data_IF_033274308868
#
_entry.id   IF_033274308868
#
_cell.length_a   1.000
_cell.length_b   1.000
_cell.length_c   1.000
_cell.angle_alpha   90.00
_cell.angle_beta   90.00
_cell.angle_gamma   90.00
#
_symmetry.space_group_name_H-M   'P 1'
#
loop_
_entity.id
_entity.type
_entity.pdbx_description
1 polymer ?
#
# COMPACT_ATOMS: atom_id res chain seq x y z
N UNK A 1 -6.49 9.55 20.19
CA UNK A 1 -5.85 9.67 18.73
C UNK A 1 -4.63 11.04 19.43
N UNK A 2 -3.73 11.42 19.39
CA UNK A 2 -2.60 12.11 19.21
C UNK A 2 -1.82 12.75 18.16
N UNK A 3 -2.96 13.57 17.83
CA UNK A 3 -2.61 14.10 16.37
C UNK A 3 -1.03 14.95 16.20
N UNK A 4 -0.48 15.07 17.72
CA UNK A 4 1.00 15.29 17.48
C UNK A 4 2.22 13.93 16.59
N UNK A 5 1.88 13.10 17.70
CA UNK A 5 2.34 11.82 16.99
C UNK A 5 2.20 11.32 15.86
N UNK A 6 0.76 11.28 15.49
CA UNK A 6 0.37 10.90 14.20
C UNK A 6 1.26 12.33 13.19
N UNK A 7 1.39 13.06 13.60
CA UNK A 7 1.74 14.31 12.55
C UNK A 7 3.73 13.60 12.53
N UNK A 8 3.37 13.13 13.34
CA UNK A 8 6.02 12.96 13.36
C UNK A 8 5.38 11.50 12.43
N UNK A 9 4.79 10.63 12.60
CA UNK A 9 4.42 9.23 12.19
C UNK A 9 3.87 9.39 10.94
N UNK A 10 3.54 10.80 10.26
CA UNK A 10 2.85 10.65 8.57
C UNK A 10 1.68 10.27 8.77
N UNK A 11 0.79 9.52 9.75
CA UNK A 11 -0.39 9.31 9.91
C UNK A 11 -1.41 10.05 9.09
N UNK A 12 -2.23 9.76 8.53
CA UNK A 12 -3.32 10.92 8.05
C UNK A 12 -4.19 11.32 9.68
N UNK A 13 -4.96 12.49 10.12
CA UNK A 13 -5.67 12.92 10.99
C UNK A 13 -7.00 13.77 10.55
N UNK A 14 -8.29 13.45 11.24
CA UNK A 14 -9.20 13.86 10.44
C UNK A 14 -9.58 15.18 11.26
N UNK A 15 -8.83 15.85 11.94
CA UNK A 15 -9.17 17.25 12.40
C UNK A 15 -9.74 17.31 13.50
N UNK A 16 -10.55 16.41 13.96
CA UNK A 16 -11.60 16.25 14.75
C UNK A 16 -10.90 16.77 16.23
N UNK A 17 -10.01 16.03 16.83
CA UNK A 17 -9.47 16.47 18.10
C UNK A 17 -8.60 17.86 18.24
N UNK A 18 -8.32 18.57 17.11
CA UNK A 18 -7.64 19.79 16.83
C UNK A 18 -8.64 20.92 17.53
N UNK A 19 -8.10 22.00 18.14
CA UNK A 19 -8.59 23.35 18.10
C UNK A 19 -7.56 24.10 17.51
N UNK A 20 -8.33 25.38 17.41
CA UNK A 20 -7.60 26.83 16.54
C UNK A 20 -6.61 26.76 17.11
N UNK A 21 -6.02 26.74 18.66
CA UNK A 21 -4.46 26.95 18.67
C UNK A 21 -3.40 26.08 18.49
N UNK A 22 -4.13 24.73 17.83
CA UNK A 22 -3.32 23.37 17.49
C UNK A 22 -2.63 24.03 16.12
N UNK A 23 -3.61 24.77 15.33
CA UNK A 23 -3.72 25.00 14.06
C UNK A 23 -2.65 25.79 13.72
N UNK A 24 -2.76 27.14 15.00
CA UNK A 24 -1.79 27.91 14.45
C UNK A 24 -0.50 27.76 15.08
N UNK A 25 -0.71 26.71 16.11
CA UNK A 25 0.94 26.33 16.47
C UNK A 25 1.72 25.33 14.87
N UNK A 26 0.78 24.69 14.11
CA UNK A 26 0.98 24.33 12.61
C UNK A 26 1.47 25.59 11.80
N UNK A 27 0.95 26.17 11.58
CA UNK A 27 1.44 27.62 10.91
C UNK A 27 2.47 28.33 11.18
N UNK A 28 2.72 28.62 12.82
CA UNK A 28 3.94 28.88 13.36
C UNK A 28 5.44 28.16 13.03
N UNK A 29 4.88 27.07 13.03
CA UNK A 29 6.14 26.48 13.35
C UNK A 29 6.16 25.77 11.40
N UNK A 30 5.39 26.28 11.20
CA UNK A 30 5.66 25.42 9.42
C UNK A 30 5.61 23.95 9.40
N UNK A 31 4.74 23.24 10.01
CA UNK A 31 5.03 22.22 9.73
C UNK A 31 3.81 21.45 8.66
N UNK A 32 4.79 21.03 7.87
CA UNK A 32 4.03 20.59 6.54
C UNK A 32 4.77 19.22 5.98
N UNK A 33 4.52 18.48 4.89
CA UNK A 33 3.02 18.15 4.67
C UNK A 33 1.84 17.72 6.31
N UNK A 34 0.87 17.78 5.85
CA UNK A 34 -0.23 18.26 6.71
C UNK A 34 -1.06 16.46 5.87
N UNK A 35 -0.93 15.46 6.50
CA UNK A 35 -1.65 14.28 6.06
C UNK A 35 -3.47 14.39 6.48
N UNK A 36 -4.01 14.75 5.72
CA UNK A 36 -5.64 14.58 6.44
C UNK A 36 -6.67 13.67 5.94
N UNK A 37 -7.19 13.18 6.61
CA UNK A 37 -8.40 12.26 6.42
C UNK A 37 -9.46 13.07 6.28
N UNK A 38 -10.22 13.18 5.05
CA UNK A 38 -11.42 14.16 4.91
C UNK A 38 -12.54 13.25 4.62
N UNK A 39 -12.96 11.85 4.39
CA UNK A 39 -13.84 11.07 3.83
C UNK A 39 -15.05 11.74 2.66
N UNK A 40 -15.11 13.13 3.11
CA UNK A 40 -15.98 14.26 2.21
C UNK A 40 -15.87 15.69 3.14
N UNK A 41 -16.13 16.43 1.85
CA UNK A 41 -16.44 17.75 2.34
C UNK A 41 -18.01 18.19 2.74
N UNK A 42 -18.94 17.42 2.16
CA UNK A 42 -20.26 17.17 3.08
C UNK A 42 -20.35 17.72 4.91
N UNK A 43 -20.29 18.45 5.21
CA UNK A 43 -20.06 18.83 6.49
C UNK A 43 -21.53 17.97 7.33
N UNK A 44 -22.36 17.73 6.95
CA UNK A 44 -23.26 16.79 7.57
C UNK A 44 -22.96 15.33 7.40
N UNK A 45 -23.15 14.38 5.89
CA UNK A 45 -22.35 13.52 6.07
C UNK A 45 -20.80 13.20 6.72
N UNK A 46 -19.97 14.18 7.16
CA UNK A 46 -18.62 14.01 7.46
C UNK A 46 -19.01 13.66 9.02
N UNK A 47 -19.89 14.22 9.36
CA UNK A 47 -20.54 14.22 11.15
C UNK A 47 -20.95 12.79 11.18
N UNK A 48 -21.46 12.32 10.04
CA UNK A 48 -22.67 11.09 10.20
C UNK A 48 -21.27 9.88 9.98
N UNK A 49 -20.21 9.71 8.60
CA UNK A 49 -19.40 9.31 8.95
C UNK A 49 -17.71 8.69 10.05
N UNK A 50 -18.07 9.97 10.63
CA UNK A 50 -16.84 9.90 11.55
C UNK A 50 -17.48 9.86 13.03
N UNK A 51 -18.78 9.86 13.19
CA UNK A 51 -19.75 9.78 14.27
C UNK A 51 -19.55 10.99 15.05
N UNK A 52 -18.99 11.77 15.02
CA UNK A 52 -18.74 13.07 15.58
C UNK A 52 -19.73 14.48 15.08
N UNK A 53 -20.51 14.85 15.94
CA UNK A 53 -21.28 16.11 15.42
C UNK A 53 -20.26 17.08 15.10
N UNK A 54 -19.54 17.29 15.46
CA UNK A 54 -18.34 18.41 15.48
C UNK A 54 -17.15 18.51 13.95
N UNK A 55 -17.75 17.31 13.04
CA UNK A 55 -16.53 17.04 11.96
C UNK A 55 -16.82 17.95 11.20
N UNK A 56 -18.11 18.66 10.93
CA UNK A 56 -18.25 19.17 9.61
C UNK A 56 -17.78 20.35 10.01
N UNK A 57 -17.49 20.85 10.99
CA UNK A 57 -17.27 22.27 11.49
C UNK A 57 -15.39 22.44 11.36
N UNK A 58 -14.71 21.44 11.75
CA UNK A 58 -13.51 21.09 11.24
C UNK A 58 -13.15 21.40 9.85
N UNK A 59 -13.66 21.58 8.81
CA UNK A 59 -13.55 21.52 7.28
C UNK A 59 -13.09 22.70 7.20
N UNK A 60 -13.85 23.70 7.75
CA UNK A 60 -12.97 25.42 7.94
C UNK A 60 -11.09 25.22 8.31
N UNK A 61 -10.34 24.15 8.70
CA UNK A 61 -9.15 24.33 9.09
C UNK A 61 -8.46 23.85 7.96
N UNK A 62 -9.03 23.56 6.83
CA UNK A 62 -8.64 23.10 5.27
C UNK A 62 -8.60 24.71 5.10
N UNK A 63 -9.44 25.55 5.14
CA UNK A 63 -9.10 27.25 4.53
C UNK A 63 -8.21 27.42 5.08
N UNK A 64 -8.13 27.72 6.58
CA UNK A 64 -6.71 28.56 7.18
C UNK A 64 -5.82 27.60 6.85
N UNK A 65 -5.22 26.58 6.73
CA UNK A 65 -4.36 25.92 6.21
C UNK A 65 -3.71 26.28 5.04
N UNK A 66 -4.89 26.58 4.08
CA UNK A 66 -4.35 27.03 2.67
C UNK A 66 -3.64 28.58 2.88
N UNK A 67 -5.12 29.43 3.08
CA UNK A 67 -4.51 30.77 3.34
C UNK A 67 -3.09 30.64 3.95
N UNK A 68 -2.60 30.50 4.78
CA UNK A 68 -1.49 30.10 5.90
C UNK A 68 -0.03 29.21 4.59
N UNK A 69 0.08 28.79 3.32
CA UNK A 69 -0.07 28.39 2.72
C UNK A 69 0.99 27.14 3.27
N UNK A 70 0.13 26.12 3.82
CA UNK A 70 0.76 24.79 4.66
C UNK A 70 0.39 23.97 3.87
N UNK A 71 1.68 22.67 3.11
CA UNK A 71 1.08 21.77 2.62
C UNK A 71 0.24 21.03 2.84
N UNK A 72 -0.83 20.35 2.20
CA UNK A 72 -1.54 19.44 2.69
C UNK A 72 -1.41 17.86 1.64
N UNK A 73 -2.11 17.24 2.32
CA UNK A 73 -2.21 15.39 1.30
C UNK A 73 -3.73 15.28 1.83
N UNK A 74 -4.14 15.05 0.82
CA UNK A 74 -6.01 14.59 1.69
C UNK A 74 -5.74 13.12 0.96
N UNK A 75 -6.99 12.41 2.14
CA UNK A 75 -7.18 10.96 2.16
C UNK A 75 -8.96 10.60 1.92
N UNK A 76 -9.41 9.86 1.13
CA UNK A 76 -11.26 9.74 1.05
C UNK A 76 -11.14 8.11 1.08
N UNK A 77 -11.38 7.43 2.06
CA UNK A 77 -11.95 6.55 2.11
C UNK A 77 -13.35 6.07 1.71
N UNK A 78 -13.36 5.65 0.33
CA UNK A 78 -14.89 5.49 -0.31
C UNK A 78 -15.61 4.38 0.10
N UNK A 79 -16.77 4.62 0.65
CA UNK A 79 -17.58 3.90 0.94
C UNK A 79 -19.18 3.52 -0.04
N UNK A 80 -19.17 2.84 -0.39
CA UNK A 80 -19.91 2.31 -1.62
C UNK A 80 -21.59 2.99 -0.94
N UNK A 81 -22.32 3.51 -1.29
CA UNK A 81 -23.79 4.05 -1.23
C UNK A 81 -23.27 4.88 -0.24
N UNK A 82 -22.66 6.00 0.08
CA UNK A 82 -21.94 6.46 1.16
C UNK A 82 -21.83 7.93 0.78
N UNK A 83 -20.27 7.76 0.41
CA UNK A 83 -19.27 9.35 -0.15
C UNK A 83 -19.21 8.87 -1.49
N UNK A 84 -19.24 8.02 -2.27
CA UNK A 84 -19.19 7.27 -3.55
C UNK A 84 -19.69 8.46 -5.08
N UNK A 85 -20.09 7.63 -5.91
CA UNK A 85 -20.50 8.82 -6.85
C UNK A 85 -20.59 10.56 -7.07
N UNK A 86 -21.80 10.74 -6.89
CA UNK A 86 -21.87 11.87 -6.65
C UNK A 86 -20.63 12.88 -5.43
N UNK A 87 -21.05 12.12 -4.06
CA UNK A 87 -20.58 13.02 -3.01
C UNK A 87 -18.69 12.64 -3.23
N UNK A 88 -18.44 11.78 -4.28
CA UNK A 88 -16.61 11.47 -4.11
C UNK A 88 -16.45 13.01 -5.22
N UNK A 89 -17.49 13.23 -6.57
CA UNK A 89 -16.95 13.85 -7.48
C UNK A 89 -17.45 15.92 -6.75
N UNK A 90 -18.01 16.18 -5.68
CA UNK A 90 -17.93 17.20 -4.70
C UNK A 90 -16.96 17.12 -3.83
N UNK A 91 -16.56 16.27 -3.43
CA UNK A 91 -15.47 16.21 -2.18
C UNK A 91 -14.40 16.65 -3.25
N UNK A 92 -13.74 15.97 -4.28
CA UNK A 92 -12.55 16.63 -5.42
C UNK A 92 -12.50 17.68 -5.84
N UNK A 93 -13.64 18.14 -5.97
CA UNK A 93 -13.86 19.41 -6.63
C UNK A 93 -13.57 20.27 -5.63
N UNK A 94 -14.21 20.25 -4.41
CA UNK A 94 -14.21 20.91 -3.87
C UNK A 94 -12.55 20.87 -2.89
N UNK A 95 -12.10 20.13 -2.81
CA UNK A 95 -10.66 19.83 -2.39
C UNK A 95 -9.97 20.66 -3.23
N UNK A 96 -9.82 20.67 -4.60
CA UNK A 96 -8.98 21.07 -5.46
C UNK A 96 -9.18 22.35 -5.43
N UNK A 97 -10.30 22.94 -4.95
CA UNK A 97 -9.62 24.70 -4.46
C UNK A 97 -8.83 24.98 -3.69
N UNK A 98 -8.14 24.05 -2.97
CA UNK A 98 -6.81 24.30 -2.03
C UNK A 98 -5.56 23.93 -3.13
N UNK A 99 -5.53 23.49 -4.34
CA UNK A 99 -4.19 23.84 -5.06
C UNK A 99 -3.29 25.10 -4.96
N UNK A 100 -2.52 25.24 -5.46
CA UNK A 100 -1.68 24.10 -4.60
C UNK A 100 -0.90 23.21 -3.71
N UNK A 101 -1.59 24.09 -2.70
CA UNK A 101 -1.08 23.75 -1.62
C UNK A 101 -1.64 22.31 -0.49
N UNK A 102 -2.96 21.68 -1.72
CA UNK A 102 -3.67 20.20 -1.54
C UNK A 102 -2.62 19.51 -2.49
N UNK A 103 -1.46 19.12 -2.15
CA UNK A 103 -0.54 18.54 -3.38
C UNK A 103 -0.93 16.86 -3.62
N UNK A 104 -1.87 16.69 -3.00
CA UNK A 104 -2.63 15.41 -3.68
C UNK A 104 -3.57 14.53 -3.01
N UNK A 105 -4.81 13.88 -3.71
CA UNK A 105 -5.66 13.46 -2.57
C UNK A 105 -5.61 11.76 -3.04
N UNK A 106 -5.92 11.08 -2.33
CA UNK A 106 -5.82 9.53 -2.35
C UNK A 106 -7.70 8.74 -2.22
N UNK A 107 -7.39 8.58 -3.07
CA UNK A 107 -9.32 7.55 -3.00
C UNK A 107 -9.31 6.39 -2.66
N UNK A 108 -9.42 5.82 -1.80
CA UNK A 108 -9.51 4.10 -1.75
C UNK A 108 -10.78 3.33 -1.00
N UNK A 109 -10.54 2.62 -1.08
CA UNK A 109 -12.09 1.79 -0.97
C UNK A 109 -11.57 1.10 -0.17
N UNK A 110 -13.21 1.04 1.01
CA UNK A 110 -13.51 0.76 2.35
C UNK A 110 -12.60 -1.07 2.30
N UNK A 111 -12.32 -1.09 3.21
CA UNK A 111 -11.95 -2.72 3.47
C UNK A 111 -13.04 -2.97 4.65
N UNK A 112 -13.58 -4.12 4.42
CA UNK A 112 -14.21 -4.62 4.94
C UNK A 112 -14.17 -5.90 5.88
N UNK A 113 -14.06 -5.65 7.50
CA UNK A 113 -13.82 -6.49 8.08
C UNK A 113 -14.80 -7.82 8.55
N UNK A 114 -14.50 -8.89 9.05
CA UNK A 114 -15.63 -9.81 9.67
C UNK A 114 -16.20 -9.43 10.97
N UNK A 115 -15.38 -8.56 11.78
CA UNK A 115 -15.85 -7.83 13.24
C UNK A 115 -16.64 -6.75 12.94
N UNK A 116 -17.85 -6.48 12.30
CA UNK A 116 -18.44 -5.46 12.04
C UNK A 116 -19.99 -5.70 12.92
N UNK A 117 -20.23 -6.51 13.58
CA UNK A 117 -21.52 -6.51 14.58
C UNK A 117 -21.79 -5.21 14.82
N UNK A 118 -23.02 -4.49 14.83
CA UNK A 118 -23.23 -3.26 15.69
C UNK A 118 -22.99 -2.02 15.07
N UNK A 119 -21.78 -2.38 13.80
CA UNK A 119 -20.94 -1.30 12.59
C UNK A 119 -22.54 -1.14 11.52
N UNK A 120 -22.30 0.58 10.87
CA UNK A 120 -23.23 0.69 10.08
C UNK A 120 -22.53 -0.24 8.46
N UNK A 121 -23.51 -1.00 7.78
CA UNK A 121 -23.69 -2.10 6.94
C UNK A 121 -22.64 -1.29 5.92
N UNK A 122 -21.73 -1.36 5.47
CA UNK A 122 -20.98 -0.95 4.21
C UNK A 122 -21.55 -2.45 3.28
N UNK A 123 -21.19 -1.89 1.93
CA UNK A 123 -20.89 -3.20 0.70
C UNK A 123 -19.78 -2.65 0.36
N UNK A 124 -18.97 -4.00 -0.43
CA UNK A 124 -17.93 -3.92 -1.54
C UNK A 124 -18.72 -3.02 -2.55
N UNK A 125 -17.45 -2.56 -3.81
CA UNK A 125 -17.40 -2.41 -4.69
C UNK A 125 -17.65 -3.74 -5.78
N UNK A 126 -18.19 -3.32 -6.84
CA UNK A 126 -18.04 -5.24 -7.83
C UNK A 126 -16.85 -3.98 -8.50
N UNK A 127 -16.42 -5.21 -9.60
CA UNK A 127 -15.26 -4.98 -10.73
C UNK A 127 -16.03 -3.72 -11.60
N UNK A 128 -17.39 -3.44 -12.20
CA UNK A 128 -17.88 -2.14 -12.91
C UNK A 128 -17.83 -0.88 -12.13
N UNK A 129 -18.67 -1.44 -10.72
CA UNK A 129 -17.95 0.21 -10.15
C UNK A 129 -17.30 0.67 -10.00
N UNK A 130 -15.59 -0.38 -9.56
CA UNK A 130 -14.71 0.20 -9.56
C UNK A 130 -14.15 0.27 -10.57
N UNK A 131 -14.42 0.65 -11.82
CA UNK A 131 -14.28 0.89 -12.94
C UNK A 131 -14.78 2.20 -13.45
N UNK A 132 -16.14 2.24 -12.41
CA UNK A 132 -16.89 3.26 -12.86
C UNK A 132 -15.72 4.74 -11.56
N UNK A 133 -15.66 4.22 -10.76
CA UNK A 133 -15.05 4.97 -10.02
C UNK A 133 -13.34 5.79 -10.56
N UNK A 134 -12.75 4.75 -10.89
CA UNK A 134 -11.51 5.17 -12.08
C UNK A 134 -11.69 6.31 -12.83
N UNK A 135 -12.45 6.01 -14.07
CA UNK A 135 -13.16 6.95 -15.14
C UNK A 135 -13.12 7.97 -14.86
N UNK A 136 -14.31 7.88 -13.21
CA UNK A 136 -14.30 9.33 -12.94
C UNK A 136 -13.16 10.24 -12.29
N UNK A 137 -12.12 9.40 -11.56
CA UNK A 137 -10.99 10.18 -11.43
C UNK A 137 -9.45 10.05 -12.01
N UNK A 138 -9.91 9.21 -13.49
CA UNK A 138 -8.43 9.94 -14.56
C UNK A 138 -9.54 10.72 -15.36
N UNK A 139 -10.91 11.20 -15.49
CA UNK A 139 -10.99 12.54 -16.26
C UNK A 139 -10.81 13.51 -15.54
N UNK A 140 -10.80 14.03 -13.75
CA UNK A 140 -10.27 14.71 -13.08
C UNK A 140 -9.00 15.29 -13.48
N UNK A 141 -8.22 13.86 -12.95
CA UNK A 141 -6.51 14.05 -13.48
C UNK A 141 -6.49 15.27 -14.94
N UNK A 142 -6.90 14.17 -15.55
CA UNK A 142 -6.67 15.09 -17.15
C UNK A 142 -6.89 16.38 -17.11
N UNK A 143 -8.09 16.92 -16.24
CA UNK A 143 -8.72 18.32 -16.07
C UNK A 143 -7.65 19.21 -15.00
N UNK A 144 -7.09 18.66 -14.25
CA UNK A 144 -5.79 19.43 -13.30
C UNK A 144 -4.41 19.08 -13.61
N UNK A 145 -4.47 18.21 -14.65
CA UNK A 145 -2.79 18.45 -15.10
C UNK A 145 -3.11 19.67 -16.51
N UNK A 146 -4.30 19.63 -17.21
CA UNK A 146 -3.75 20.74 -17.64
C UNK A 146 -3.62 22.16 -17.81
N UNK A 147 -4.38 22.08 -16.09
CA UNK A 147 -5.29 23.41 -15.73
C UNK A 147 -3.19 23.91 -14.51
N UNK A 148 -3.24 22.35 -13.57
CA UNK A 148 -2.12 22.72 -12.51
C UNK A 148 -0.80 22.13 -13.13
N UNK A 149 -0.68 21.48 -13.92
CA UNK A 149 0.71 20.35 -14.28
C UNK A 149 0.32 19.13 -13.09
N UNK A 150 -0.20 18.58 -12.06
CA UNK A 150 -0.09 18.08 -11.30
C UNK A 150 -1.82 17.28 -11.54
N UNK A 151 -1.89 15.61 -11.51
CA UNK A 151 -2.69 15.04 -11.44
C UNK A 151 -3.93 14.80 -10.22
N UNK A 152 -3.13 15.49 -9.15
CA UNK A 152 -3.83 15.56 -7.72
C UNK A 152 -5.00 14.73 -7.56
N UNK A 153 -5.63 13.88 -7.86
CA UNK A 153 -6.51 13.13 -7.36
C UNK A 153 -6.36 11.41 -7.85
N UNK A 154 -5.79 10.42 -7.07
CA UNK A 154 -5.15 9.62 -7.74
C UNK A 154 -6.29 8.29 -6.89
N UNK A 155 -6.80 7.19 -7.53
CA UNK A 155 -7.00 5.70 -7.14
C UNK A 155 -6.08 4.58 -6.88
N UNK A 156 -6.11 4.72 -5.64
CA UNK A 156 -5.43 3.67 -4.80
C UNK A 156 -5.01 1.98 -6.11
N UNK A 157 -4.10 1.12 -6.03
CA UNK A 157 -4.13 0.43 -6.75
C UNK A 157 -4.68 -0.56 -6.69
N UNK A 158 -5.67 -0.55 -5.34
CA UNK A 158 -6.75 -1.51 -4.90
C UNK A 158 -7.73 -1.37 -6.35
N UNK A 159 -8.29 0.06 -6.27
CA UNK A 159 -9.30 0.03 -7.85
C UNK A 159 -9.04 -0.59 -8.58
N UNK A 160 -7.90 -0.35 -9.20
CA UNK A 160 -7.31 -1.04 -10.59
C UNK A 160 -7.09 -2.41 -10.78
N UNK A 161 -7.10 -3.49 -9.38
CA UNK A 161 -6.85 -4.76 -9.44
C UNK A 161 -8.38 -4.93 -9.37
N UNK A 162 -9.12 -4.35 -8.50
CA UNK A 162 -10.70 -4.57 -8.36
C UNK A 162 -11.52 -4.77 -9.49
N UNK A 163 -11.09 -3.82 -10.46
CA UNK A 163 -11.73 -3.51 -11.89
C UNK A 163 -10.99 -4.14 -12.84
N UNK A 164 -9.64 -5.04 -12.55
CA UNK A 164 -8.79 -5.88 -13.31
C UNK A 164 -8.75 -4.72 -14.88
N UNK A 165 -8.32 -3.72 -14.48
CA UNK A 165 -7.05 -2.24 -15.58
C UNK A 165 -6.12 -2.63 -14.97
N UNK A 166 -4.98 -2.39 -16.12
CA UNK A 166 -3.53 -1.89 -16.03
C UNK A 166 -3.51 -1.31 -15.30
N UNK A 167 -2.19 -0.65 -14.06
CA UNK A 167 -1.78 0.36 -13.61
C UNK A 167 -1.19 1.55 -14.44
N UNK A 168 -1.93 2.76 -14.05
CA UNK A 168 -1.13 3.65 -14.93
C UNK A 168 0.46 3.98 -14.85
N UNK A 169 0.96 4.68 -15.89
CA UNK A 169 1.95 4.87 -15.89
C UNK A 169 2.93 5.66 -15.17
N UNK A 170 3.78 5.72 -14.90
CA UNK A 170 4.55 5.95 -13.59
C UNK A 170 4.36 8.04 -13.90
N UNK A 171 4.56 8.90 -14.57
CA UNK A 171 4.44 10.19 -14.68
C UNK A 171 2.85 10.68 -14.23
N UNK A 172 1.86 9.59 -14.07
CA UNK A 172 0.41 9.22 -13.41
C UNK A 172 0.51 9.33 -12.08
N UNK A 173 1.50 9.81 -11.34
CA UNK A 173 1.40 9.61 -10.03
C UNK A 173 2.63 10.87 -9.31
N UNK A 174 2.76 11.24 -9.94
CA UNK A 174 2.97 13.22 -9.75
C UNK A 174 4.34 12.93 -8.35
N UNK A 175 5.46 12.06 -8.30
CA UNK A 175 6.42 11.59 -7.88
C UNK A 175 6.19 10.24 -6.24
N UNK A 176 4.82 9.86 -6.67
CA UNK A 176 4.55 8.77 -5.72
C UNK A 176 4.17 9.22 -4.26
N UNK A 177 3.97 10.63 -4.07
CA UNK A 177 3.52 11.45 -2.88
C UNK A 177 2.13 10.67 -1.80
N UNK A 178 1.43 9.36 -2.63
CA UNK A 178 0.50 8.72 -1.89
C UNK A 178 0.88 6.92 -1.29
N UNK A 179 2.01 6.62 -1.86
CA UNK A 179 2.41 5.52 -1.70
C UNK A 179 1.92 4.40 -0.35
N UNK A 180 1.87 5.35 0.62
CA UNK A 180 1.48 4.95 2.07
C UNK A 180 -0.02 4.54 2.13
N UNK A 181 -0.75 5.18 1.04
CA UNK A 181 -1.87 4.94 0.81
C UNK A 181 -2.36 4.08 -0.15
N UNK A 182 -1.34 3.02 -0.71
CA UNK A 182 -1.19 2.03 -1.96
C UNK A 182 -1.08 2.51 -2.97
N UNK A 183 -0.72 3.81 -3.44
CA UNK A 183 -1.27 4.61 -4.19
C UNK A 183 0.35 4.41 -5.95
N UNK A 184 -0.04 3.36 -6.54
CA UNK A 184 1.21 3.84 -7.17
C UNK A 184 2.64 2.60 -7.11
N UNK A 185 1.88 2.09 -5.92
CA UNK A 185 3.25 0.49 -5.27
C UNK A 185 3.41 -0.34 -5.92
N UNK A 186 2.01 -0.67 -6.67
CA UNK A 186 2.21 -1.51 -7.67
C UNK A 186 3.08 -1.37 -9.32
N UNK A 187 2.91 -0.35 -9.12
CA UNK A 187 3.84 0.10 -10.73
C UNK A 187 5.04 0.55 -10.29
N UNK A 188 5.35 1.26 -9.42
CA UNK A 188 6.99 1.02 -8.52
C UNK A 188 7.66 -0.36 -8.72
N UNK A 189 6.41 -1.32 -7.83
CA UNK A 189 7.18 -2.94 -8.39
C UNK A 189 7.69 -3.31 -9.23
N UNK A 190 6.54 -3.09 -10.29
CA UNK A 190 6.67 -2.89 -11.63
C UNK A 190 8.13 -2.51 -12.45
N UNK A 191 8.28 -1.41 -12.20
CA UNK A 191 9.68 -0.20 -12.88
C UNK A 191 10.51 -1.43 -12.06
N UNK A 192 10.34 -1.17 -10.27
CA UNK A 192 11.89 -1.50 -10.31
C UNK A 192 12.00 -3.05 -10.49
N UNK A 193 11.57 -3.73 -10.26
CA UNK A 193 11.67 -5.11 -11.19
C UNK A 193 12.07 -5.08 -12.34
N UNK A 194 11.41 -4.43 -12.79
CA UNK A 194 12.06 -4.53 -14.64
C UNK A 194 13.33 -3.94 -15.10
N UNK A 195 13.78 -2.99 -14.27
CA UNK A 195 14.97 -2.36 -13.87
C UNK A 195 15.94 -3.51 -13.84
N UNK A 196 15.66 -3.92 -12.53
CA UNK A 196 16.85 -4.76 -11.63
C UNK A 196 17.07 -6.46 -11.99
N UNK A 197 16.17 -6.67 -13.53
CA UNK A 197 15.98 -7.87 -14.24
C UNK A 197 17.09 -7.32 -15.45
N UNK A 198 17.10 -6.21 -15.89
CA UNK A 198 17.52 -5.39 -17.01
C UNK A 198 18.99 -6.02 -16.62
N UNK A 199 19.30 -4.85 -15.25
CA UNK A 199 20.63 -5.06 -14.77
C UNK A 199 21.36 -6.01 -14.28
N UNK A 200 20.24 -7.33 -13.79
CA UNK A 200 20.90 -8.49 -14.06
C UNK A 200 21.51 -9.18 -15.19
N UNK A 201 20.85 -9.12 -15.98
CA UNK A 201 20.95 -9.65 -18.18
C UNK A 201 21.88 -8.88 -18.28
N UNK A 202 22.74 -7.78 -17.66
CA UNK A 202 24.11 -7.14 -18.34
C UNK A 202 24.96 -7.34 -17.29
N UNK A 203 24.98 -8.32 -16.45
CA UNK A 203 25.96 -8.53 -15.21
C UNK A 203 27.03 -9.68 -15.77
N UNK A 204 27.70 -9.63 -15.78
CA UNK A 204 28.97 -11.19 -16.21
C UNK A 204 28.51 -12.08 -15.58
N UNK A 205 27.84 -12.34 -14.36
CA UNK A 205 27.91 -13.77 -13.93
C UNK A 205 26.51 -14.05 -13.83
N UNK A 206 25.50 -13.43 -14.96
CA UNK A 206 24.13 -13.80 -15.33
C UNK A 206 24.56 -14.85 -16.10
N UNK A 207 24.89 -15.40 -17.42
CA UNK A 207 25.37 -16.62 -18.09
C UNK A 207 26.01 -17.69 -17.30
N UNK A 208 26.45 -17.30 -16.47
CA UNK A 208 26.95 -18.68 -15.16
C UNK A 208 25.57 -18.92 -14.87
N UNK A 209 25.27 -18.15 -13.84
CA UNK A 209 23.95 -18.20 -13.17
C UNK A 209 22.92 -19.05 -13.83
N UNK A 210 22.40 -18.64 -14.71
CA UNK A 210 21.75 -19.14 -15.79
C UNK A 210 21.91 -20.76 -16.16
N UNK A 211 23.26 -21.32 -16.28
CA UNK A 211 23.58 -22.31 -16.57
C UNK A 211 23.64 -23.10 -15.59
N UNK A 212 23.75 -22.76 -14.30
CA UNK A 212 24.21 -23.46 -13.32
C UNK A 212 23.36 -23.51 -11.39
N UNK A 213 22.39 -22.52 -12.32
CA UNK A 213 21.22 -22.76 -11.03
C UNK A 213 20.87 -23.12 -10.66
N UNK A 214 20.29 -23.59 -9.62
CA UNK A 214 18.97 -24.33 -9.10
C UNK A 214 19.01 -24.33 -7.83
N UNK A 215 17.58 -23.78 -7.53
CA UNK A 215 16.50 -23.46 -6.42
C UNK A 215 15.24 -23.88 -6.28
N UNK A 216 14.54 -24.20 -5.66
CA UNK A 216 12.94 -24.29 -5.07
C UNK A 216 12.54 -23.28 -4.35
N UNK A 217 11.91 -22.61 -4.35
CA UNK A 217 11.56 -21.00 -3.44
C UNK A 217 9.79 -21.30 -3.33
N UNK A 218 9.22 -20.82 -2.23
CA UNK A 218 7.86 -20.65 -2.07
C UNK A 218 7.77 -18.79 -1.71
N UNK A 219 7.14 -18.34 -2.11
CA UNK A 219 6.47 -17.09 -1.92
C UNK A 219 5.45 -16.49 -1.32
N UNK A 220 5.06 -16.51 -0.07
CA UNK A 220 3.38 -16.13 0.27
C UNK A 220 3.19 -14.32 0.13
N UNK A 221 1.98 -14.13 -0.21
CA UNK A 221 1.72 -13.08 -0.33
C UNK A 221 0.13 -13.08 -0.22
N UNK A 222 -0.66 -11.87 0.05
CA UNK A 222 -1.86 -11.42 -0.21
C UNK A 222 -3.00 -12.04 -1.47
N UNK A 223 -3.57 -11.79 -1.61
CA UNK A 223 -4.65 -11.62 -2.90
C UNK A 223 -4.54 -10.73 -3.53
N UNK A 224 -4.40 -9.62 -2.97
CA UNK A 224 -4.20 -8.91 -3.69
C UNK A 224 -3.25 -8.31 -4.78
N UNK A 225 -1.85 -8.89 -4.46
CA UNK A 225 -0.66 -9.13 -4.99
C UNK A 225 -0.11 -10.28 -6.20
N UNK A 226 -0.97 -11.07 -5.64
CA UNK A 226 -0.57 -12.78 -6.45
C UNK A 226 -0.55 -12.60 -7.58
N UNK A 227 -1.23 -11.83 -8.38
CA UNK A 227 -1.18 -11.76 -9.89
C UNK A 227 0.21 -11.36 -10.27
N UNK A 228 0.66 -9.99 -9.81
CA UNK A 228 1.51 -9.53 -9.77
C UNK A 228 2.78 -10.49 -9.80
N UNK A 229 3.23 -10.86 -8.35
CA UNK A 229 4.25 -11.70 -7.79
C UNK A 229 4.48 -13.04 -8.60
N UNK A 230 2.85 -13.69 -8.85
CA UNK A 230 3.20 -14.90 -10.03
C UNK A 230 3.42 -14.81 -11.17
N UNK A 231 3.39 -13.20 -11.94
CA UNK A 231 4.00 -12.98 -13.38
C UNK A 231 5.46 -12.86 -13.40
N UNK A 232 6.34 -12.01 -12.26
CA UNK A 232 7.62 -11.82 -12.19
C UNK A 232 8.26 -13.24 -11.67
N UNK A 233 7.78 -15.02 -10.53
CA UNK A 233 8.29 -15.84 -10.61
C UNK A 233 8.15 -16.68 -11.89
N UNK A 234 7.52 -16.12 -12.97
CA UNK A 234 7.56 -16.38 -14.16
C UNK A 234 8.25 -16.72 -14.97
N UNK A 235 8.37 -14.97 -15.24
CA UNK A 235 9.29 -14.56 -15.49
C UNK A 235 10.89 -15.07 -15.24
N UNK A 236 10.99 -14.70 -14.01
CA UNK A 236 12.08 -15.09 -13.42
C UNK A 236 12.63 -17.01 -13.66
N UNK A 237 11.69 -17.53 -13.53
CA UNK A 237 11.61 -19.35 -14.11
C UNK A 237 11.53 -19.21 -15.47
N UNK A 238 11.77 -18.59 -16.32
CA UNK A 238 11.97 -18.19 -17.60
C UNK A 238 13.35 -18.20 -18.07
N UNK A 239 13.70 -17.07 -17.26
CA UNK A 239 15.24 -17.13 -17.07
C UNK A 239 15.99 -18.04 -16.73
N UNK A 240 16.16 -18.48 -15.70
CA UNK A 240 16.55 -19.37 -14.67
C UNK A 240 15.70 -20.92 -15.14
N UNK A 241 15.92 -21.58 -15.93
CA UNK A 241 15.31 -23.23 -15.82
C UNK A 241 15.54 -23.96 -14.74
N UNK A 242 16.53 -23.97 -13.98
CA UNK A 242 16.70 -24.44 -12.43
C UNK A 242 16.03 -23.82 -11.40
N UNK A 243 15.42 -22.88 -11.67
CA UNK A 243 14.61 -22.41 -10.64
C UNK A 243 13.15 -22.47 -10.88
N UNK A 244 13.02 -23.15 -9.48
CA UNK A 244 11.10 -23.06 -8.94
C UNK A 244 10.90 -22.43 -8.20
N UNK A 245 9.57 -21.63 -8.53
CA UNK A 245 9.15 -20.69 -7.31
C UNK A 245 7.42 -21.07 -7.74
N UNK A 246 7.40 -21.49 -6.23
CA UNK A 246 5.52 -21.19 -5.79
C UNK A 246 5.44 -20.28 -5.41
N UNK A 247 4.23 -19.52 -5.73
CA UNK A 247 3.77 -18.67 -5.12
C UNK A 247 2.26 -18.81 -4.72
N UNK A 248 2.09 -18.42 -3.70
CA UNK A 248 0.52 -19.03 -2.84
C UNK A 248 0.25 -17.40 -2.65
N UNK A 249 -0.96 -17.16 -2.93
CA UNK A 249 -2.48 -16.19 -1.88
C UNK A 249 -2.78 -16.85 -0.64
N UNK A 250 -2.36 -15.83 0.53
CA UNK A 250 -2.95 -16.37 1.83
C UNK A 250 -4.03 -16.18 1.86
N UNK A 251 -5.40 -16.49 2.23
CA UNK A 251 -6.74 -15.98 2.20
C UNK A 251 -6.25 -15.57 3.66
N UNK A 252 -7.04 -14.17 4.08
CA UNK A 252 -7.10 -13.95 5.28
C UNK A 252 -8.33 -14.37 6.18
N UNK A 253 -8.19 -15.14 7.13
CA UNK A 253 -9.36 -15.96 7.87
C UNK A 253 -9.43 -14.95 9.02
N UNK A 254 -8.43 -14.52 9.69
CA UNK A 254 -8.46 -13.52 11.07
C UNK A 254 -9.14 -12.52 10.79
N UNK A 255 -8.93 -11.54 9.96
CA UNK A 255 -10.07 -10.38 9.59
C UNK A 255 -10.92 -10.32 8.22
N UNK A 256 -11.08 -11.85 7.83
CA UNK A 256 -12.12 -11.81 7.22
C UNK A 256 -11.51 -11.93 5.44
N UNK A 257 -11.93 -12.59 4.22
CA UNK A 257 -11.45 -12.80 2.92
C UNK A 257 -11.48 -11.69 1.95
N UNK A 258 -12.76 -11.22 2.53
CA UNK A 258 -12.30 -9.63 1.78
C UNK A 258 -11.10 -8.68 1.95
N UNK A 259 -10.61 -9.08 2.86
CA UNK A 259 -9.23 -7.80 3.06
C UNK A 259 -7.50 -9.36 2.37
N UNK A 260 -7.47 -8.15 1.63
CA UNK A 260 -6.33 -8.75 0.63
C UNK A 260 -5.29 -8.58 0.40
N UNK A 261 -5.03 -7.51 1.51
CA UNK A 261 -3.53 -7.02 1.37
C UNK A 261 -2.76 -7.76 2.38
N UNK A 262 -1.43 -8.07 1.66
CA UNK A 262 -0.59 -9.07 2.62
C UNK A 262 -0.10 -8.44 4.04
N UNK A 263 -0.13 -6.69 4.16
CA UNK A 263 0.15 -6.70 5.36
C UNK A 263 -0.64 -6.56 6.54
N UNK A 264 -2.03 -7.65 6.35
CA UNK A 264 -3.04 -7.86 7.12
C UNK A 264 -2.90 -9.65 7.72
N UNK A 265 -2.53 -10.07 7.01
CA UNK A 265 -2.33 -11.55 7.22
C UNK A 265 -1.54 -12.09 8.60
N UNK A 266 -1.84 -12.60 9.00
CA UNK A 266 -1.65 -13.03 10.26
C UNK A 266 -0.51 -14.57 10.09
N UNK A 267 0.57 -14.69 11.56
CA UNK A 267 1.11 -15.86 11.67
C UNK A 267 0.25 -17.39 11.62
N UNK A 268 -1.07 -17.32 11.80
CA UNK A 268 -1.52 -18.74 11.88
C UNK A 268 -2.67 -18.51 10.50
N UNK A 269 -2.54 -17.83 9.94
CA UNK A 269 -3.54 -17.98 8.56
C UNK A 269 -2.19 -18.24 7.64
N UNK A 270 -1.30 -17.72 7.90
CA UNK A 270 0.15 -18.06 6.68
C UNK A 270 0.47 -19.54 7.19
N UNK A 271 0.67 -19.47 8.61
CA UNK A 271 1.47 -21.21 8.90
C UNK A 271 0.26 -21.62 8.41
N UNK A 272 -1.11 -22.21 8.51
CA UNK A 272 -2.20 -22.97 8.63
C UNK A 272 -2.19 -23.58 7.31
N UNK A 273 -2.39 -22.32 6.71
CA UNK A 273 -2.54 -22.60 4.98
C UNK A 273 -1.55 -23.56 4.11
N UNK A 274 -0.16 -23.27 4.39
CA UNK A 274 1.04 -23.78 4.17
C UNK A 274 1.56 -25.26 4.58
N UNK A 275 0.74 -25.14 5.72
CA UNK A 275 0.89 -26.95 6.49
C UNK A 275 -0.08 -27.40 5.53
N UNK A 276 -1.37 -27.03 5.28
CA UNK A 276 -2.71 -27.82 4.56
C UNK A 276 -1.96 -28.09 3.63
N UNK A 277 -1.24 -27.23 2.66
CA UNK A 277 -0.45 -27.87 1.38
C UNK A 277 0.48 -28.68 1.48
N UNK A 278 1.65 -28.69 3.08
CA UNK A 278 2.57 -29.55 2.83
C UNK A 278 2.10 -30.87 2.96
N UNK A 279 0.86 -31.23 4.02
CA UNK A 279 -0.14 -32.04 4.19
C UNK A 279 -0.72 -32.90 3.22
N UNK A 280 -0.64 -31.97 2.23
CA UNK A 280 -1.82 -32.68 0.68
C UNK A 280 -1.08 -33.25 -0.31
N UNK A 281 0.50 -33.29 0.19
CA UNK A 281 1.72 -33.62 -0.77
C UNK A 281 2.48 -32.51 -1.84
N UNK A 282 1.75 -31.39 -1.71
CA UNK A 282 2.40 -30.18 -2.04
C UNK A 282 4.08 -30.25 -1.68
N UNK A 283 5.36 -29.88 -2.91
CA UNK A 283 6.70 -29.87 -2.13
C UNK A 283 6.73 -28.40 -2.18
N UNK A 284 6.87 -28.24 -1.07
CA UNK A 284 7.34 -26.53 -0.69
C UNK A 284 8.84 -26.40 -0.94
N UNK A 285 9.41 -24.98 -1.63
CA UNK A 285 11.03 -25.23 -1.04
C UNK A 285 11.32 -24.95 0.34
N UNK A 286 12.74 -25.20 0.44
CA UNK A 286 13.71 -25.00 1.81
C UNK A 286 13.44 -23.39 2.13
N UNK A 287 12.75 -22.42 1.18
CA UNK A 287 12.70 -21.68 1.89
C UNK A 287 11.42 -20.67 1.27
N UNK A 288 10.94 -19.85 2.74
CA UNK A 288 9.45 -19.20 2.21
C UNK A 288 9.60 -17.68 2.30
N UNK A 289 10.00 -17.05 1.43
CA UNK A 289 9.81 -15.52 1.13
C UNK A 289 8.10 -14.86 1.55
N UNK A 290 8.16 -14.29 2.75
CA UNK A 290 7.06 -12.58 2.96
C UNK A 290 7.57 -11.84 2.56
N UNK A 291 6.76 -10.99 2.14
CA UNK A 291 6.65 -9.25 2.31
C UNK A 291 6.49 -8.71 4.04
N UNK A 292 7.68 -7.84 3.91
CA UNK A 292 7.52 -7.52 5.12
C UNK A 292 7.07 -6.81 6.02
N UNK A 293 6.23 -6.22 5.05
CA UNK A 293 4.77 -5.65 5.93
C UNK A 293 4.05 -6.26 6.19
N UNK A 294 3.89 -7.78 6.02
CA UNK A 294 3.30 -9.00 6.87
C UNK A 294 3.66 -8.68 8.27
N UNK A 295 4.73 -8.17 8.84
CA UNK A 295 5.13 -8.04 9.79
C UNK A 295 5.20 -6.72 10.33
N UNK A 296 5.13 -6.76 11.98
CA UNK A 296 5.37 -5.12 12.43
C UNK A 296 6.36 -4.35 12.15
N UNK A 297 6.23 -3.13 12.34
CA UNK A 297 7.58 -2.29 12.04
C UNK A 297 8.93 -2.45 13.33
N UNK A 298 9.93 -2.74 12.22
CA UNK A 298 11.08 -2.67 13.20
C UNK A 298 11.31 -4.23 14.21
N UNK A 299 9.94 -5.25 13.67
CA UNK A 299 10.07 -6.56 14.64
C UNK A 299 9.84 -7.72 13.66
N UNK A 300 10.10 -8.78 13.72
CA UNK A 300 10.32 -9.95 13.16
C UNK A 300 9.30 -10.77 13.89
N UNK A 301 7.86 -10.04 14.07
CA UNK A 301 6.30 -10.48 15.11
C UNK A 301 4.94 -9.85 13.95
N UNK A 302 4.76 -10.90 13.63
CA UNK A 302 3.13 -11.26 12.89
C UNK A 302 2.02 -10.30 13.45
N UNK A 303 1.12 -9.89 13.30
CA UNK A 303 0.22 -8.97 14.13
C UNK A 303 -0.29 -9.59 14.88
N UNK A 304 -0.48 -11.40 14.97
CA UNK A 304 -1.24 -11.98 16.63
C UNK A 304 -0.01 -12.57 17.08
N UNK A 305 0.70 -12.00 17.33
CA UNK A 305 2.15 -11.90 18.43
C UNK A 305 2.81 -13.29 18.17
N UNK A 306 2.62 -13.66 16.92
CA UNK A 306 3.70 -15.14 16.26
C UNK A 306 4.63 -14.61 15.67
N UNK A 307 5.86 -14.97 15.91
CA UNK A 307 6.87 -15.13 15.48
C UNK A 307 7.96 -15.97 14.03
N UNK A 308 8.56 -15.02 13.50
CA UNK A 308 9.02 -15.59 12.41
C UNK A 308 9.93 -16.90 12.49
N UNK A 309 10.27 -16.93 13.81
CA UNK A 309 11.00 -17.97 14.43
C UNK A 309 9.71 -19.35 14.72
N UNK A 310 8.50 -18.85 15.01
CA UNK A 310 7.32 -19.87 15.34
C UNK A 310 6.90 -20.32 14.04
N UNK A 311 6.86 -19.22 12.40
CA UNK A 311 6.55 -19.68 11.31
C UNK A 311 8.12 -20.89 10.85
N UNK A 312 9.17 -20.76 11.33
CA UNK A 312 10.15 -21.66 11.18
C UNK A 312 10.53 -22.63 11.20
N UNK A 313 9.62 -22.90 12.58
CA UNK A 313 9.71 -24.08 13.49
C UNK A 313 8.57 -24.88 13.10
N UNK A 314 7.19 -24.04 12.63
CA UNK A 314 6.24 -24.57 12.54
C UNK A 314 6.12 -24.85 10.89
N UNK A 315 6.45 -24.73 10.02
CA UNK A 315 6.74 -25.33 8.78
C UNK A 315 8.18 -25.95 7.83
N UNK A 316 9.16 -26.03 8.97
CA UNK A 316 10.47 -26.49 9.13
C UNK A 316 10.77 -26.09 7.38
N UNK A 317 11.07 -25.26 7.67
CA UNK A 317 11.49 -24.21 6.49
C UNK A 317 12.33 -22.87 7.31
N UNK A 318 13.35 -22.07 6.15
CA UNK A 318 13.76 -20.94 6.56
C UNK A 318 12.52 -20.10 6.26
N UNK A 319 12.32 -18.67 6.79
CA UNK A 319 11.58 -17.83 6.25
C UNK A 319 12.44 -16.91 6.48
N UNK A 320 12.27 -15.86 5.97
CA UNK A 320 13.00 -14.35 5.09
C UNK A 320 11.90 -13.59 4.64
N UNK A 321 11.77 -12.42 5.28
CA UNK A 321 10.97 -11.36 5.05
C UNK A 321 11.51 -10.45 3.83
N UNK A 322 10.95 -10.11 2.80
CA UNK A 322 11.68 -9.36 1.73
C UNK A 322 11.11 -8.13 1.78
N UNK A 323 12.08 -6.94 1.81
CA UNK A 323 11.42 -5.49 1.45
C UNK A 323 10.86 -5.20 0.15
N UNK A 324 9.96 -3.90 0.13
CA UNK A 324 8.89 -4.13 -0.81
C UNK A 324 9.77 -3.57 -2.24
N UNK A 325 10.98 -3.44 -2.34
CA UNK A 325 11.43 -3.26 -3.81
C UNK A 325 11.41 -4.44 -4.55
N UNK A 326 11.50 -3.96 -5.73
CA UNK A 326 11.50 -5.19 -7.35
C UNK A 326 13.25 -5.43 -6.96
N UNK A 327 13.83 -5.41 -6.76
CA UNK A 327 15.45 -5.56 -6.73
C UNK A 327 15.39 -6.30 -5.29
N UNK A 328 14.99 -6.20 -4.43
CA UNK A 328 15.06 -7.13 -3.39
C UNK A 328 14.39 -8.97 -3.38
N UNK A 329 13.46 -8.14 -4.30
CA UNK A 329 12.35 -9.57 -4.40
C UNK A 329 13.20 -10.55 -5.69
N UNK A 330 14.11 -10.17 -6.48
CA UNK A 330 15.04 -10.66 -7.33
C UNK A 330 15.89 -11.36 -6.65
N UNK A 331 16.72 -10.53 -5.43
CA UNK A 331 17.92 -10.91 -4.82
C UNK A 331 17.41 -12.00 -3.74
N UNK A 332 16.17 -12.36 -3.32
CA UNK A 332 15.75 -13.18 -2.47
C UNK A 332 15.34 -14.42 -3.12
N UNK A 333 14.65 -14.04 -4.57
CA UNK A 333 14.55 -15.49 -5.16
C UNK A 333 15.61 -15.79 -5.54
N UNK A 334 16.89 -15.51 -5.94
CA UNK A 334 18.33 -15.71 -6.39
C UNK A 334 19.17 -16.61 -5.23
N UNK A 335 18.79 -15.66 -4.03
CA UNK A 335 19.65 -15.77 -2.80
C UNK A 335 21.03 -14.99 -3.33
N UNK A 336 20.83 -13.91 -4.23
CA UNK A 336 22.55 -13.18 -4.43
C UNK A 336 22.63 -12.34 -2.45
N UNK A 337 23.01 -12.74 -2.14
CA UNK A 337 24.14 -12.21 -0.57
C UNK A 337 22.57 -11.24 0.27
N UNK A 338 21.53 -12.07 -0.03
CA UNK A 338 20.06 -11.21 0.92
C UNK A 338 19.83 -12.01 1.91
N UNK A 339 20.47 -13.03 2.47
CA UNK A 339 20.00 -13.20 3.84
C UNK A 339 21.38 -13.07 5.04
N UNK A 340 22.55 -12.66 4.24
CA UNK A 340 23.76 -12.65 5.14
C UNK A 340 24.12 -10.39 5.67
N UNK A 341 23.43 -10.09 4.99
CA UNK A 341 23.80 -8.68 5.11
C UNK A 341 22.48 -7.93 5.95
N UNK A 342 21.53 -8.85 6.52
CA UNK A 342 20.12 -8.30 6.83
C UNK A 342 20.11 -8.55 8.15
N UNK A 343 20.72 -10.25 8.76
CA UNK A 343 20.84 -10.24 9.86
C UNK A 343 21.33 -8.95 11.11
N UNK A 344 21.90 -8.28 10.23
CA UNK A 344 22.79 -6.76 11.23
C UNK A 344 21.94 -5.83 11.06
N UNK A 345 21.07 -5.48 10.35
CA UNK A 345 20.60 -3.83 9.86
C UNK A 345 19.07 -4.08 10.76
N UNK A 346 19.02 -3.28 12.13
CA UNK A 346 17.86 -3.08 12.60
C UNK A 346 16.98 -2.38 11.53
N UNK A 347 15.81 -2.76 10.87
CA UNK A 347 14.81 -2.45 10.45
C UNK A 347 14.22 -1.21 10.32
N UNK A 348 15.14 0.33 9.99
CA UNK A 348 14.62 1.22 10.15
C UNK A 348 13.71 1.70 8.73
N UNK A 349 12.45 1.79 8.90
CA UNK A 349 11.65 2.87 7.31
C UNK A 349 12.37 3.62 6.93
N UNK A 350 13.51 3.71 6.39
CA UNK A 350 14.29 4.77 5.30
C UNK A 350 12.85 5.40 4.87
N UNK A 351 11.97 5.89 4.78
CA UNK A 351 11.12 7.12 3.12
C UNK A 351 12.78 7.26 2.59
N UNK A 352 12.86 6.14 1.55
CA UNK A 352 13.93 6.88 0.43
C UNK A 352 13.19 8.12 0.05
N UNK A 353 13.45 9.09 0.47
CA UNK A 353 13.56 10.75 -0.30
C UNK A 353 15.17 11.23 0.06
N UNK A 354 15.74 10.12 -1.22
CA UNK A 354 16.92 10.48 -1.41
C UNK A 354 16.89 11.60 -2.64
N UNK A 355 16.77 12.84 -1.90
CA UNK A 355 17.25 14.35 -2.60
C UNK A 355 18.38 14.37 -3.21
N UNK A 356 18.11 14.53 -4.63
CA UNK A 356 19.15 14.58 -5.23
C UNK A 356 19.68 16.19 -4.91
N UNK A 357 21.22 15.93 -4.21
CA UNK A 357 21.87 16.85 -3.88
C UNK A 357 22.71 16.79 -5.61
N UNK A 358 21.81 18.43 -6.31
CA UNK A 358 22.94 18.83 -7.34
C UNK A 358 22.82 20.25 -7.35
#
# INVERSE_FOLDING_TARGET
DDSRLSFLQGNYITLTNMKLPDIERIIQMHLAPINISVQTTNPELRCKMLHNRFAGEKLKFLDILYENHIEMNGQVVVCKNVNDGKELERTIDDLSKFLPFMRSVSAVPAGITKYREGLYPLELFTKEEAGQVIDMIESRQKKYYEEFGLHFIHASDEWYILAGREFPEEERYDGYIQLENGVGMMRLLINEFQEALEQLRRSQEYEQMKKSFSRTVTIATGKLTYQTISKFAETLMEEFPGLTVHVYAIRNDFFGETITVSGLITGQDLIGQLKEKKESGVKLGDTLLIPGNMLRSGEQVFLDDLTVEDARRALEMEVTAVESGGQDLIDAILNVDYAMERENDNFVYIQAYKKDEK
#
